data_IF_373319904732
#
_entry.id   IF_373319904732
#
_cell.length_a   1.000
_cell.length_b   1.000
_cell.length_c   1.000
_cell.angle_alpha   90.00
_cell.angle_beta   90.00
_cell.angle_gamma   90.00
#
_symmetry.space_group_name_H-M   'P 1'
#
loop_
_entity.id
_entity.type
_entity.pdbx_description
1 polymer ?
#
# COMPACT_ATOMS: atom_id res chain seq x y z
N UNK A 1 40.41 38.66 -2.83
CA UNK A 1 40.20 38.33 -1.53
C UNK A 1 39.97 38.84 -0.59
N UNK A 2 38.87 38.79 0.28
CA UNK A 2 38.82 39.77 1.81
C UNK A 2 38.01 38.95 2.26
N UNK A 3 38.64 38.22 3.43
CA UNK A 3 38.05 37.15 4.33
C UNK A 3 37.74 38.56 5.33
N UNK A 4 36.40 38.88 5.92
CA UNK A 4 36.35 39.94 6.84
C UNK A 4 35.54 38.99 7.98
N UNK A 5 35.82 38.18 9.01
CA UNK A 5 35.15 37.12 9.92
C UNK A 5 34.34 38.54 11.10
N UNK A 6 33.22 38.79 11.71
CA UNK A 6 32.95 38.88 12.70
C UNK A 6 32.06 38.08 13.30
N UNK A 7 33.20 37.30 14.65
CA UNK A 7 32.53 36.53 15.61
C UNK A 7 31.15 37.19 16.40
N UNK A 8 30.37 36.61 16.37
CA UNK A 8 29.49 36.93 17.89
C UNK A 8 29.36 35.81 18.72
N UNK A 9 30.03 35.37 20.11
CA UNK A 9 29.94 34.00 20.51
C UNK A 9 28.97 34.95 21.99
N UNK A 10 27.75 34.10 21.92
CA UNK A 10 26.88 33.98 23.14
C UNK A 10 27.07 32.81 23.78
N UNK A 11 27.70 32.61 25.18
CA UNK A 11 28.04 32.16 26.00
C UNK A 11 26.99 32.26 27.01
N UNK A 12 26.15 30.86 27.22
CA UNK A 12 24.75 30.91 28.11
C UNK A 12 25.56 29.47 28.89
N UNK A 13 25.90 30.18 30.04
CA UNK A 13 26.70 29.25 31.38
C UNK A 13 25.34 28.27 32.65
N UNK A 14 25.12 27.42 32.00
CA UNK A 14 25.21 26.12 33.50
C UNK A 14 23.98 26.39 34.09
N UNK A 15 22.88 25.25 33.92
CA UNK A 15 22.51 24.92 35.17
C UNK A 15 23.31 23.47 35.28
N UNK A 16 23.39 22.89 36.47
CA UNK A 16 24.13 21.81 36.66
C UNK A 16 22.89 20.94 37.10
N UNK A 17 22.97 19.19 36.67
CA UNK A 17 23.20 17.95 37.31
C UNK A 17 21.65 17.85 37.43
N UNK A 18 21.12 16.85 37.28
CA UNK A 18 20.12 15.58 37.43
C UNK A 18 20.02 14.43 37.02
N UNK A 19 20.08 13.48 36.81
CA UNK A 19 20.28 12.82 35.72
C UNK A 19 18.79 12.15 35.34
N UNK A 20 18.83 11.48 33.95
CA UNK A 20 18.12 11.06 33.45
C UNK A 20 18.87 10.24 31.84
N UNK A 21 19.47 9.06 31.86
CA UNK A 21 18.87 7.46 32.22
C UNK A 21 17.06 7.75 32.21
N UNK A 22 16.83 7.42 30.82
CA UNK A 22 15.42 6.47 30.36
C UNK A 22 14.51 7.66 29.40
N UNK A 23 15.25 8.41 28.16
CA UNK A 23 14.24 8.58 27.52
C UNK A 23 13.70 7.63 26.21
N UNK A 24 13.58 6.20 26.87
CA UNK A 24 12.52 5.30 26.16
C UNK A 24 11.57 4.88 25.99
N UNK A 25 10.92 6.04 27.03
CA UNK A 25 9.50 6.16 27.47
C UNK A 25 8.77 7.25 27.26
N UNK A 26 7.63 7.04 26.66
CA UNK A 26 6.34 7.64 26.26
C UNK A 26 6.36 8.99 25.37
N UNK A 27 5.68 9.56 24.49
CA UNK A 27 4.53 8.84 23.92
C UNK A 27 3.99 9.29 22.72
N UNK A 28 4.43 9.52 21.71
CA UNK A 28 3.49 9.60 20.84
C UNK A 28 4.46 9.43 19.12
N UNK A 29 5.12 8.22 19.21
CA UNK A 29 5.01 7.31 17.70
C UNK A 29 3.43 7.37 17.60
N UNK A 30 2.99 8.09 16.93
CA UNK A 30 1.99 8.08 15.96
C UNK A 30 2.28 6.62 15.05
N UNK A 31 1.67 5.48 15.29
CA UNK A 31 1.82 4.54 15.18
C UNK A 31 1.05 4.66 13.81
N UNK A 32 1.08 5.18 13.18
CA UNK A 32 0.44 4.85 11.32
C UNK A 32 0.61 3.52 11.52
N UNK A 33 -0.48 2.64 12.00
CA UNK A 33 -1.02 1.92 11.29
C UNK A 33 -1.56 2.25 9.94
N UNK A 34 -1.01 1.92 8.79
CA UNK A 34 -1.40 1.73 8.00
C UNK A 34 -2.81 1.62 7.62
N UNK A 35 -3.49 3.33 7.36
CA UNK A 35 -5.35 2.43 7.51
C UNK A 35 -5.42 1.89 6.23
N UNK A 36 -5.80 0.36 6.66
CA UNK A 36 -6.47 -0.17 6.18
C UNK A 36 -7.15 0.42 4.47
N UNK A 37 -6.84 1.03 4.02
CA UNK A 37 -7.93 1.87 2.72
C UNK A 37 -8.42 0.70 2.38
N UNK A 38 -9.94 0.06 2.51
CA UNK A 38 -10.63 -0.77 2.26
C UNK A 38 -10.14 -1.10 1.12
N UNK A 39 -9.55 -2.45 0.34
CA UNK A 39 -9.27 -2.85 -1.11
C UNK A 39 -10.58 -2.79 -1.44
N UNK A 40 -11.14 -1.80 -2.66
CA UNK A 40 -12.02 -0.96 -3.41
C UNK A 40 -12.15 -1.77 -4.96
N UNK A 41 -12.68 -2.74 -5.04
CA UNK A 41 -12.89 -2.78 -6.67
C UNK A 41 -13.61 -2.36 -7.79
N UNK A 42 -13.93 -1.56 -7.02
CA UNK A 42 -15.14 -0.70 -7.65
C UNK A 42 -14.23 0.43 -8.16
N UNK A 43 -13.32 1.07 -6.89
CA UNK A 43 -12.66 2.21 -6.71
C UNK A 43 -11.25 1.73 -8.10
N UNK A 44 -10.70 0.36 -8.22
CA UNK A 44 -10.03 0.48 -9.01
C UNK A 44 -10.13 -0.08 -10.21
N UNK A 45 -11.56 -0.51 -10.93
CA UNK A 45 -12.18 -0.23 -12.52
C UNK A 45 -12.13 1.40 -12.52
N UNK A 46 -12.55 2.34 -11.55
CA UNK A 46 -13.06 3.67 -11.48
C UNK A 46 -11.59 4.25 -12.54
N UNK A 47 -10.54 3.78 -11.28
CA UNK A 47 -8.97 4.10 -11.65
C UNK A 47 -8.10 4.12 -12.87
N UNK A 48 -8.42 2.25 -13.96
CA UNK A 48 -8.16 2.10 -14.65
C UNK A 48 -9.07 3.14 -15.95
N UNK A 49 -10.11 3.18 -15.52
CA UNK A 49 -11.49 3.86 -16.65
C UNK A 49 -10.74 5.09 -16.81
N UNK A 50 -10.44 6.46 -16.11
CA UNK A 50 -9.58 7.27 -15.37
C UNK A 50 -8.23 7.22 -15.94
N UNK A 51 -7.25 6.24 -15.78
CA UNK A 51 -6.39 6.46 -16.12
C UNK A 51 -5.81 5.95 -17.86
N UNK A 52 -7.16 5.40 -18.61
CA UNK A 52 -7.76 5.25 -19.89
C UNK A 52 -7.89 6.01 -20.65
N UNK A 53 -8.58 7.40 -20.02
CA UNK A 53 -8.81 8.75 -20.64
C UNK A 53 -7.72 10.03 -20.14
N UNK A 54 -6.97 9.25 -19.23
CA UNK A 54 -5.74 10.14 -18.81
C UNK A 54 -4.96 10.73 -19.98
N UNK A 55 -4.51 12.53 -19.66
CA UNK A 55 -3.19 12.39 -20.16
C UNK A 55 -2.49 12.13 -19.55
N UNK A 56 -1.04 12.36 -20.80
CA UNK A 56 0.28 11.59 -19.90
C UNK A 56 0.97 12.21 -18.43
N UNK A 57 0.35 14.01 -18.09
CA UNK A 57 0.64 14.65 -16.79
C UNK A 57 0.00 13.55 -15.57
N UNK A 58 -1.38 12.94 -16.01
CA UNK A 58 -1.74 12.85 -14.89
C UNK A 58 -2.29 10.73 -14.79
N UNK A 59 -1.21 10.38 -16.03
CA UNK A 59 -1.18 8.92 -16.17
C UNK A 59 -0.20 8.42 -14.92
N UNK A 60 0.84 8.59 -14.57
CA UNK A 60 2.04 8.45 -14.08
C UNK A 60 1.38 8.24 -11.97
N UNK A 61 0.11 9.81 -12.19
CA UNK A 61 -0.60 9.79 -10.64
C UNK A 61 -1.38 8.33 -10.90
N UNK A 62 -2.25 8.24 -11.64
CA UNK A 62 -3.24 7.26 -11.49
C UNK A 62 -2.59 5.53 -11.55
N UNK A 63 -1.60 6.06 -12.03
CA UNK A 63 -0.70 4.54 -12.09
C UNK A 63 0.05 4.29 -10.76
N UNK A 64 0.48 5.56 -10.11
CA UNK A 64 1.33 5.75 -8.89
C UNK A 64 -0.49 4.57 -7.79
N UNK A 65 -1.30 5.35 -7.52
CA UNK A 65 -2.62 5.24 -6.87
C UNK A 65 -3.38 3.84 -7.25
N UNK A 66 -3.00 3.33 -8.71
CA UNK A 66 -3.50 2.13 -8.80
C UNK A 66 -2.65 1.08 -8.50
N UNK A 67 -1.29 1.06 -8.44
CA UNK A 67 0.34 0.45 -7.63
C UNK A 67 -0.53 0.00 -6.56
N UNK A 68 -0.55 1.35 -5.97
CA UNK A 68 -0.79 1.16 -4.13
C UNK A 68 -1.98 0.06 -3.52
N UNK A 69 -2.86 0.64 -4.68
CA UNK A 69 -4.15 -0.53 -4.00
C UNK A 69 -3.79 -1.62 -4.95
N UNK A 70 -3.25 -1.99 -5.32
CA UNK A 70 -2.91 -3.40 -6.07
C UNK A 70 -2.29 -3.91 -4.65
N UNK A 71 -1.05 -3.18 -4.08
CA UNK A 71 -0.18 -3.91 -3.45
C UNK A 71 -1.25 -4.10 -2.18
N UNK A 72 -1.90 -2.97 -1.69
CA UNK A 72 -2.27 -3.68 -0.37
C UNK A 72 -3.49 -5.02 -0.82
N UNK A 73 -3.92 -5.14 -1.47
CA UNK A 73 -4.69 -5.93 -2.44
C UNK A 73 -3.98 -7.14 -1.99
N UNK A 74 -3.24 -7.43 -2.27
CA UNK A 74 -1.96 -8.54 -2.58
C UNK A 74 -1.74 -8.76 -0.72
N UNK A 75 -1.43 -7.57 -0.34
CA UNK A 75 -1.05 -7.71 1.52
C UNK A 75 -2.24 -8.08 2.40
N UNK A 76 -2.98 -7.74 1.90
CA UNK A 76 -4.28 -8.31 2.46
C UNK A 76 -5.24 -9.70 2.24
N UNK A 77 -4.26 -10.21 1.02
CA UNK A 77 -5.13 -12.05 0.67
C UNK A 77 -3.61 -12.28 1.18
N UNK A 78 -2.54 -12.04 1.11
CA UNK A 78 -1.48 -12.93 1.83
C UNK A 78 -1.85 -13.11 3.32
N UNK A 79 -2.54 -12.26 4.47
CA UNK A 79 -2.67 -11.87 5.46
C UNK A 79 -3.96 -13.11 5.61
N UNK A 80 -4.83 -13.09 4.78
CA UNK A 80 -6.20 -14.30 4.55
C UNK A 80 -5.40 -15.81 4.31
N UNK A 81 -4.22 -15.79 3.44
CA UNK A 81 -4.12 -17.00 3.24
C UNK A 81 -3.35 -17.60 4.34
N UNK A 82 -2.24 -16.69 5.36
CA UNK A 82 -1.78 -17.43 6.44
C UNK A 82 -2.54 -17.46 7.23
N UNK A 83 -3.80 -16.64 7.64
CA UNK A 83 -4.85 -16.70 8.65
C UNK A 83 -5.46 -18.58 8.19
N UNK A 84 -5.83 -18.47 6.77
CA UNK A 84 -6.43 -20.18 6.38
C UNK A 84 -5.10 -21.52 6.69
N UNK A 85 -3.89 -21.15 6.95
CA UNK A 85 -2.75 -21.69 7.47
C UNK A 85 -3.18 -22.07 8.51
N UNK A 86 -3.23 -21.16 9.57
CA UNK A 86 -2.51 -21.23 11.02
C UNK A 86 -4.31 -22.33 11.37
N UNK A 87 -5.13 -21.76 10.20
CA UNK A 87 -6.48 -21.98 11.15
C UNK A 87 -6.95 -23.80 11.01
N UNK A 88 -6.04 -23.91 9.87
CA UNK A 88 -5.93 -25.64 9.37
C UNK A 88 -6.86 -25.83 8.08
N UNK A 89 -7.27 -25.06 7.01
CA UNK A 89 -8.32 -24.96 6.50
C UNK A 89 -7.80 -26.05 5.42
N UNK A 90 -8.82 -26.26 4.49
CA UNK A 90 -8.93 -27.58 3.73
C UNK A 90 -7.25 -27.70 3.17
N UNK A 91 -6.23 -28.54 2.77
CA UNK A 91 -5.39 -28.34 2.05
C UNK A 91 -6.10 -27.69 0.40
N UNK A 92 -6.64 -27.91 -0.27
CA UNK A 92 -7.33 -27.82 -1.57
C UNK A 92 -7.58 -26.20 -1.52
N UNK A 93 -8.08 -25.74 -0.40
CA UNK A 93 -8.49 -24.57 0.24
C UNK A 93 -7.39 -23.59 -0.28
N UNK A 94 -6.31 -23.94 0.48
CA UNK A 94 -5.21 -22.87 1.06
C UNK A 94 -4.33 -23.12 -0.42
N UNK A 95 -4.11 -24.89 -1.18
CA UNK A 95 -3.37 -24.70 -2.37
C UNK A 95 -4.28 -23.12 -3.95
N UNK A 96 -5.52 -23.79 -3.15
CA UNK A 96 -6.55 -22.52 -4.19
C UNK A 96 -6.17 -20.85 -4.15
N UNK A 97 -6.16 -20.77 -2.35
CA UNK A 97 -5.68 -19.24 -1.88
C UNK A 97 -4.11 -18.96 -2.24
N UNK A 98 -3.32 -19.49 -2.19
CA UNK A 98 -1.35 -19.75 -3.12
C UNK A 98 -1.77 -19.51 -3.78
N UNK A 99 -2.29 -20.19 -4.63
CA UNK A 99 -2.22 -20.00 -6.81
C UNK A 99 -2.71 -18.49 -6.48
N UNK A 100 -3.85 -17.82 -6.09
CA UNK A 100 -4.58 -16.97 -6.44
C UNK A 100 -3.45 -15.69 -6.18
N UNK A 101 -2.66 -15.82 -4.29
CA UNK A 101 -1.72 -15.19 -3.83
C UNK A 101 -0.89 -14.71 -4.58
N UNK A 102 -0.12 -15.66 -5.25
CA UNK A 102 1.04 -15.72 -6.00
C UNK A 102 1.09 -15.24 -7.69
N UNK A 103 -0.57 -15.05 -7.99
CA UNK A 103 -0.61 -14.79 -9.14
C UNK A 103 -1.04 -13.15 -9.00
N UNK A 104 -1.36 -12.75 -7.91
CA UNK A 104 -1.94 -11.27 -7.59
C UNK A 104 -0.55 -10.89 -7.66
N UNK A 105 0.71 -11.29 -6.65
CA UNK A 105 1.89 -11.29 -6.12
C UNK A 105 2.64 -10.13 -7.65
N UNK A 106 2.64 -11.40 -8.47
CA UNK A 106 3.43 -11.65 -10.00
C UNK A 106 2.61 -9.80 -10.56
N UNK A 107 1.21 -9.74 -10.77
CA UNK A 107 0.40 -9.18 -11.70
C UNK A 107 0.86 -7.48 -11.17
N UNK A 108 0.95 -7.21 -10.04
CA UNK A 108 1.43 -6.06 -9.15
C UNK A 108 2.81 -5.80 -9.21
N UNK A 109 3.74 -6.98 -9.61
CA UNK A 109 5.27 -7.22 -9.46
C UNK A 109 5.74 -6.76 -11.21
N UNK A 110 4.67 -6.94 -12.21
CA UNK A 110 4.55 -6.54 -13.67
C UNK A 110 3.91 -5.24 -13.60
N UNK A 111 3.28 -4.69 -13.25
CA UNK A 111 2.53 -3.15 -12.84
C UNK A 111 3.68 -2.14 -12.47
N UNK A 112 4.09 -2.41 -11.30
CA UNK A 112 5.36 -1.86 -10.96
C UNK A 112 6.35 -1.18 -11.55
N UNK A 113 7.15 -2.80 -12.31
CA UNK A 113 7.71 -2.76 -12.92
C UNK A 113 7.82 -1.88 -14.53
N UNK A 114 6.52 -2.15 -15.12
CA UNK A 114 6.05 -1.26 -15.73
C UNK A 114 6.09 0.16 -16.11
N UNK A 115 5.51 0.57 -14.90
CA UNK A 115 4.58 1.81 -14.41
C UNK A 115 6.60 2.54 -14.86
N UNK A 116 7.41 1.87 -14.10
CA UNK A 116 9.33 2.98 -13.80
C UNK A 116 9.84 2.53 -15.54
N UNK A 117 9.35 1.77 -16.63
CA UNK A 117 9.61 1.98 -17.78
C UNK A 117 9.00 2.46 -18.49
N UNK A 118 7.95 3.33 -17.81
CA UNK A 118 7.33 4.19 -19.26
C UNK A 118 6.32 2.69 -20.56
N UNK A 119 5.83 1.91 -19.64
CA UNK A 119 5.10 0.75 -20.53
C UNK A 119 3.99 1.01 -21.32
N UNK A 120 3.40 0.62 -22.16
CA UNK A 120 2.71 1.05 -22.90
C UNK A 120 1.18 1.31 -22.88
N UNK A 121 0.49 2.52 -22.21
CA UNK A 121 -0.98 2.21 -21.72
C UNK A 121 -2.02 0.97 -21.95
N UNK A 122 -1.80 0.26 -23.45
CA UNK A 122 -2.92 -0.52 -23.50
C UNK A 122 -2.39 -1.90 -22.52
N UNK A 123 -0.71 -2.06 -22.19
CA UNK A 123 0.02 -3.20 -21.96
C UNK A 123 -0.62 -2.55 -19.83
N UNK A 124 -0.22 -1.93 -19.21
CA UNK A 124 -0.71 -1.43 -18.12
C UNK A 124 -2.41 -1.41 -18.02
N UNK A 125 -3.06 -1.06 -18.69
CA UNK A 125 -4.55 -1.22 -18.95
C UNK A 125 -5.23 -2.89 -18.77
N UNK A 126 -4.43 -3.90 -19.38
CA UNK A 126 -4.55 -5.04 -19.47
C UNK A 126 -4.10 -5.64 -18.08
N UNK A 127 -2.98 -5.38 -17.77
CA UNK A 127 -2.14 -5.74 -16.22
C UNK A 127 -3.56 -5.63 -15.22
N UNK A 128 -4.34 -4.06 -15.09
CA UNK A 128 -4.85 -3.95 -14.52
C UNK A 128 -6.14 -4.85 -14.76
N UNK A 129 -6.64 -4.88 -15.68
CA UNK A 129 -7.81 -5.77 -15.71
C UNK A 129 -7.51 -7.31 -15.51
N UNK A 130 -6.84 -7.44 -15.72
CA UNK A 130 -6.22 -9.00 -15.17
C UNK A 130 -6.48 -9.05 -13.42
N UNK A 131 -5.72 -8.29 -13.07
CA UNK A 131 -5.79 -8.14 -11.40
C UNK A 131 -7.52 -7.54 -10.91
N UNK A 132 -8.16 -6.97 -11.97
CA UNK A 132 -9.23 -7.05 -11.27
C UNK A 132 -10.45 -8.14 -11.51
N UNK A 133 -9.77 -8.72 -12.21
CA UNK A 133 -10.46 -10.12 -13.08
C UNK A 133 -10.28 -11.16 -11.54
N UNK A 134 -8.97 -11.24 -11.08
CA UNK A 134 -8.54 -12.18 -10.12
C UNK A 134 -9.05 -11.91 -8.76
N UNK A 135 -9.37 -10.25 -8.39
CA UNK A 135 -9.87 -9.48 -7.38
C UNK A 135 -11.39 -9.81 -7.51
N UNK A 136 -11.86 -9.61 -8.50
CA UNK A 136 -13.89 -9.75 -9.10
C UNK A 136 -14.18 -11.08 -8.26
N UNK A 137 -12.99 -12.15 -8.24
CA UNK A 137 -13.54 -13.64 -7.56
C UNK A 137 -13.33 -13.61 -6.34
N UNK A 138 -12.78 -12.36 -5.24
CA UNK A 138 -12.99 -12.42 -3.99
C UNK A 138 -14.21 -12.99 -3.83
N UNK A 139 -14.79 -13.43 -2.41
CA UNK A 139 -15.90 -13.42 -1.90
C UNK A 139 -16.00 -12.05 -1.56
N UNK A 140 -17.04 -11.21 -1.84
CA UNK A 140 -17.91 -10.60 -1.19
C UNK A 140 -18.06 -10.52 0.13
N UNK A 141 -17.64 -10.18 1.12
CA UNK A 141 -17.86 -10.70 2.42
C UNK A 141 -19.44 -10.17 2.42
N UNK A 142 -20.34 -11.03 2.70
CA UNK A 142 -21.50 -10.57 2.85
C UNK A 142 -22.12 -9.30 3.75
N UNK A 143 -22.02 -8.08 3.20
CA UNK A 143 -22.59 -7.17 3.90
C UNK A 143 -23.48 -7.74 5.35
N UNK A 144 -22.89 -7.67 6.07
CA UNK A 144 -23.98 -8.54 7.25
C UNK A 144 -25.15 -7.11 7.15
N UNK A 145 -26.38 -7.98 7.11
CA UNK A 145 -27.75 -6.76 7.04
C UNK A 145 -27.95 -6.27 8.48
N UNK A 146 -27.27 -4.93 8.71
CA UNK A 146 -27.88 -3.88 9.76
C UNK A 146 -29.34 -4.80 9.93
N UNK A 147 -29.04 -5.37 10.95
CA UNK A 147 -30.39 -5.73 11.65
C UNK A 147 -30.94 -4.51 12.24
N UNK A 148 -31.60 -3.23 11.86
CA UNK A 148 -32.21 -2.60 12.10
C UNK A 148 -33.74 -2.97 12.05
N UNK A 149 -33.90 -3.74 13.79
CA UNK A 149 -35.55 -3.81 14.55
C UNK A 149 -35.04 -3.66 15.90
#
# INVERSE_FOLDING_TARGET
MKFKSFVVAIAVLGISSAGAADTFAQGKVQTQQPSAVPFDIAQLKQLRAEYEMAKPDAERKLLDEIIQMTGQAVLMKKQKTDDMAKANAPQEEMEAAQVELTTMEQLHTDLSKQAGIQAAKPEMLQLIDQFINLSGNQPTSPVSPVQRK
#
